data_IF_198142163769
#
_entry.id   IF_198142163769
#
_cell.length_a   1.000
_cell.length_b   1.000
_cell.length_c   1.000
_cell.angle_alpha   90.00
_cell.angle_beta   90.00
_cell.angle_gamma   90.00
#
_symmetry.space_group_name_H-M   'P 1'
#
loop_
_entity.id
_entity.type
_entity.pdbx_description
1 polymer ?
#
# COMPACT_ATOMS: atom_id res chain seq x y z
N UNK A 1 8.84 -37.40 -28.67
CA UNK A 1 9.50 -36.48 -28.91
C UNK A 1 8.64 -35.37 -28.93
N UNK A 2 8.76 -34.66 -28.14
CA UNK A 2 7.86 -32.87 -28.31
C UNK A 2 8.97 -31.58 -28.81
N UNK A 3 8.32 -31.47 -29.99
CA UNK A 3 9.27 -30.81 -31.18
C UNK A 3 8.83 -28.97 -30.69
N UNK A 4 9.74 -28.41 -29.47
CA UNK A 4 9.14 -27.34 -29.34
C UNK A 4 9.24 -25.97 -29.94
N UNK A 5 8.62 -25.34 -31.06
CA UNK A 5 8.60 -24.55 -31.60
C UNK A 5 9.32 -23.37 -31.10
N UNK A 6 10.39 -22.54 -31.63
CA UNK A 6 11.09 -21.81 -30.99
C UNK A 6 10.42 -20.17 -30.36
N UNK A 7 9.34 -20.27 -31.73
CA UNK A 7 8.19 -19.19 -31.29
C UNK A 7 7.80 -19.37 -30.05
N UNK A 8 7.22 -19.88 -29.30
CA UNK A 8 6.17 -20.41 -27.88
C UNK A 8 7.23 -19.87 -26.89
N UNK A 9 8.36 -20.13 -27.17
CA UNK A 9 9.60 -19.62 -25.27
C UNK A 9 9.41 -18.10 -25.63
N UNK A 10 9.44 -17.88 -26.81
CA UNK A 10 9.67 -16.43 -27.35
C UNK A 10 8.17 -15.40 -26.25
N UNK A 11 7.50 -16.34 -26.21
CA UNK A 11 6.15 -15.78 -25.62
C UNK A 11 5.75 -15.79 -24.59
N UNK A 12 6.14 -16.97 -23.71
CA UNK A 12 6.43 -17.08 -22.60
C UNK A 12 7.59 -16.13 -21.71
N UNK A 13 8.26 -15.32 -21.94
CA UNK A 13 9.38 -14.41 -21.96
C UNK A 13 8.77 -13.29 -21.59
N UNK A 14 7.76 -12.88 -22.30
CA UNK A 14 7.07 -11.45 -22.66
C UNK A 14 6.07 -11.58 -21.19
N UNK A 15 5.69 -12.65 -20.63
CA UNK A 15 4.71 -12.84 -19.63
C UNK A 15 5.79 -12.28 -18.39
N UNK A 16 6.95 -12.76 -18.14
CA UNK A 16 7.37 -12.37 -17.15
C UNK A 16 8.16 -11.26 -16.68
N UNK A 17 8.41 -10.27 -17.93
CA UNK A 17 8.69 -8.85 -17.35
C UNK A 17 7.77 -8.37 -16.65
N UNK A 18 6.36 -8.03 -16.67
CA UNK A 18 5.68 -7.02 -16.59
C UNK A 18 4.98 -7.26 -14.72
N UNK A 19 6.26 -7.42 -14.01
CA UNK A 19 6.14 -7.37 -12.45
C UNK A 19 6.86 -6.24 -12.36
N UNK A 20 5.89 -5.11 -12.82
CA UNK A 20 6.14 -3.89 -12.29
C UNK A 20 6.45 -4.16 -10.82
N UNK A 21 7.42 -3.42 -10.33
CA UNK A 21 7.85 -2.96 -8.89
C UNK A 21 6.63 -1.93 -8.61
N UNK A 22 5.44 -2.10 -7.65
CA UNK A 22 4.84 -1.07 -7.10
C UNK A 22 5.13 -0.21 -6.47
N UNK A 23 5.17 1.46 -7.20
CA UNK A 23 6.12 2.58 -6.30
C UNK A 23 4.56 3.45 -5.60
N UNK A 24 4.79 2.95 -4.18
CA UNK A 24 3.79 3.86 -3.10
C UNK A 24 4.47 4.71 -2.61
N UNK A 25 5.13 5.50 -3.79
CA UNK A 25 6.24 6.51 -3.35
C UNK A 25 5.21 7.96 -2.44
N UNK A 26 3.97 7.97 -3.48
CA UNK A 26 2.79 8.63 -3.37
C UNK A 26 2.69 8.76 -1.29
N UNK A 27 2.66 7.81 -0.55
CA UNK A 27 2.46 7.34 0.48
C UNK A 27 3.51 7.93 1.35
N UNK A 28 4.89 7.47 1.29
CA UNK A 28 5.93 8.13 1.98
C UNK A 28 6.39 9.26 2.68
N UNK A 29 6.38 8.76 3.92
CA UNK A 29 6.37 10.48 5.30
C UNK A 29 5.59 10.07 5.88
N UNK A 30 5.11 10.98 6.59
CA UNK A 30 4.33 11.39 8.07
C UNK A 30 2.83 11.53 7.67
N UNK A 31 2.22 10.67 8.30
CA UNK A 31 0.91 10.73 8.33
C UNK A 31 -0.08 10.70 9.71
N UNK A 32 -0.47 12.13 10.10
CA UNK A 32 -0.95 12.10 11.52
C UNK A 32 -2.86 11.82 11.30
N UNK A 33 -3.02 11.35 12.72
CA UNK A 33 -4.70 11.33 12.72
C UNK A 33 -5.61 12.50 12.88
N UNK A 34 -5.79 12.46 11.51
CA UNK A 34 -6.76 13.72 11.50
C UNK A 34 -8.01 13.16 11.75
N UNK A 35 -8.74 12.04 12.03
CA UNK A 35 -10.29 11.69 12.11
C UNK A 35 -11.10 12.00 13.59
N UNK A 36 -12.15 11.63 13.33
CA UNK A 36 -13.02 11.24 14.85
C UNK A 36 -12.54 10.54 15.28
N UNK A 37 -12.00 9.22 14.75
CA UNK A 37 -11.97 8.22 15.72
C UNK A 37 -10.77 7.85 16.25
N UNK A 38 -10.43 7.87 17.70
CA UNK A 38 -8.75 7.88 18.26
C UNK A 38 -8.67 6.26 18.68
N UNK A 39 -7.63 5.72 18.47
CA UNK A 39 -7.59 3.92 18.47
C UNK A 39 -6.89 3.13 17.63
N UNK A 40 -6.52 3.82 15.95
CA UNK A 40 -5.35 3.00 15.71
C UNK A 40 -3.94 3.23 15.26
N UNK A 41 -3.74 4.88 15.19
CA UNK A 41 -2.46 5.47 15.66
C UNK A 41 -2.25 6.95 15.77
N UNK A 42 -1.96 7.42 16.92
CA UNK A 42 -1.70 8.67 16.50
C UNK A 42 -0.80 9.38 15.21
N UNK A 43 0.06 8.80 14.95
CA UNK A 43 1.33 9.17 13.66
C UNK A 43 1.83 7.65 12.93
N UNK A 44 1.59 7.64 11.62
CA UNK A 44 1.89 6.63 10.78
C UNK A 44 3.34 7.16 9.74
N UNK A 45 4.09 6.11 10.09
CA UNK A 45 5.50 6.94 9.35
C UNK A 45 5.49 5.54 7.83
N UNK A 46 5.41 5.90 6.90
CA UNK A 46 6.09 4.87 5.57
C UNK A 46 7.09 5.25 5.20
N UNK A 47 8.10 4.34 5.15
CA UNK A 47 9.34 4.60 4.83
C UNK A 47 9.94 3.06 5.33
N UNK A 48 11.58 2.58 4.97
CA UNK A 48 12.11 1.49 4.62
C UNK A 48 11.98 0.87 6.56
N UNK A 49 11.58 1.81 7.99
CA UNK A 49 11.37 1.03 8.77
C UNK A 49 10.41 0.98 9.06
N UNK A 50 9.32 1.63 9.04
CA UNK A 50 8.37 1.52 10.34
C UNK A 50 6.94 0.43 9.49
N UNK A 51 6.74 1.54 8.30
CA UNK A 51 5.40 0.33 7.43
C UNK A 51 5.64 0.82 6.10
N UNK A 52 5.35 -0.60 5.33
CA UNK A 52 5.37 -0.81 4.33
C UNK A 52 3.95 -1.31 3.56
N UNK A 53 3.67 -0.61 2.11
CA UNK A 53 2.75 -0.83 1.33
C UNK A 53 2.96 -2.14 0.45
N UNK A 54 2.39 -2.95 0.66
CA UNK A 54 2.21 -4.14 -0.71
C UNK A 54 0.92 -4.09 -1.20
N UNK A 55 0.56 -3.69 -2.76
CA UNK A 55 -0.71 -3.59 -2.81
C UNK A 55 -1.82 -2.24 -2.53
N UNK A 56 -2.66 -2.63 -1.72
CA UNK A 56 -3.48 -2.17 -0.48
C UNK A 56 -3.23 -1.80 0.88
N UNK A 57 -2.48 -2.99 0.96
CA UNK A 57 -2.26 -3.48 2.32
C UNK A 57 -1.24 -2.92 2.88
N UNK A 58 -1.26 -2.32 4.12
CA UNK A 58 0.03 -1.78 5.31
C UNK A 58 0.21 -2.91 6.14
N UNK A 59 1.78 -3.35 5.90
CA UNK A 59 2.36 -3.69 7.06
C UNK A 59 3.02 -2.79 7.85
N UNK A 60 3.15 -3.64 9.23
CA UNK A 60 4.42 -3.02 10.22
C UNK A 60 5.35 -3.35 9.97
N UNK A 61 6.36 -2.84 10.51
CA UNK A 61 7.79 -3.53 10.45
C UNK A 61 7.99 -4.75 10.66
N UNK A 62 7.05 -5.57 11.72
CA UNK A 62 7.47 -7.11 11.99
C UNK A 62 7.05 -7.64 10.57
N UNK A 63 6.35 -7.38 9.49
CA UNK A 63 5.61 -8.05 8.15
C UNK A 63 4.07 -8.62 8.59
N UNK A 64 3.46 -8.11 9.85
CA UNK A 64 2.07 -8.01 10.14
C UNK A 64 1.18 -7.40 9.76
N UNK A 65 0.08 -7.77 8.82
CA UNK A 65 -0.54 -6.79 8.38
C UNK A 65 -1.94 -6.21 9.48
N UNK A 66 -1.86 -4.94 9.18
CA UNK A 66 -2.57 -3.88 9.89
C UNK A 66 -3.54 -2.88 9.62
N UNK A 67 -3.63 -2.89 8.28
CA UNK A 67 -4.91 -2.02 7.61
C UNK A 67 -4.89 -2.31 6.27
N UNK A 68 -5.73 -1.91 5.44
CA UNK A 68 -5.71 -1.81 3.94
C UNK A 68 -6.10 -0.41 3.69
N UNK A 69 -5.70 0.24 2.54
CA UNK A 69 -5.84 1.53 2.26
C UNK A 69 -7.24 1.61 1.26
N UNK A 70 -7.95 2.26 1.60
CA UNK A 70 -9.49 2.44 1.11
C UNK A 70 -9.49 3.15 0.14
N UNK A 71 -8.64 4.72 0.73
CA UNK A 71 -8.91 5.31 -0.61
C UNK A 71 -8.06 6.71 -0.19
N UNK A 72 -7.22 7.60 -1.13
CA UNK A 72 -6.79 8.62 -0.85
C UNK A 72 -7.56 10.05 -1.00
N UNK A 73 -7.80 10.38 -0.71
CA UNK A 73 -8.86 12.29 -1.09
C UNK A 73 -7.79 13.27 -1.14
N UNK A 74 -8.23 13.68 -2.04
CA UNK A 74 -7.46 15.81 -1.89
C UNK A 74 -8.80 16.80 -1.36
N UNK A 75 -8.46 17.19 -0.50
CA UNK A 75 -9.46 18.22 0.38
C UNK A 75 -8.51 19.11 1.00
N UNK A 76 -9.09 20.07 0.75
CA UNK A 76 -8.54 21.50 0.16
C UNK A 76 -7.05 21.72 0.16
N UNK A 77 -6.67 20.67 -0.98
CA UNK A 77 -5.57 21.06 -1.31
C UNK A 77 -4.75 19.70 -0.35
N UNK A 78 -5.17 19.46 0.49
CA UNK A 78 -4.16 18.30 1.72
C UNK A 78 -4.12 16.89 1.56
N UNK A 79 -3.65 15.74 0.87
CA UNK A 79 -3.82 14.57 0.52
C UNK A 79 -4.36 14.14 1.82
N UNK A 80 -5.75 13.03 1.72
CA UNK A 80 -6.02 12.27 3.12
C UNK A 80 -6.46 11.10 3.10
N UNK A 81 -5.64 10.18 4.08
CA UNK A 81 -5.16 8.43 3.90
C UNK A 81 -6.54 8.09 4.68
N UNK A 82 -7.57 7.22 4.41
CA UNK A 82 -8.52 6.44 4.65
C UNK A 82 -8.20 5.38 5.01
N UNK A 83 -7.93 4.61 6.40
CA UNK A 83 -7.20 3.66 6.38
C UNK A 83 -8.22 2.27 7.11
N UNK A 84 -8.80 1.51 6.52
CA UNK A 84 -9.79 0.38 6.98
C UNK A 84 -8.97 -0.59 7.92
N UNK A 85 -8.90 -0.96 9.12
CA UNK A 85 -8.04 -1.63 10.01
C UNK A 85 -8.70 -2.90 10.44
N UNK A 86 -7.97 -3.69 10.07
CA UNK A 86 -7.71 -5.34 9.79
C UNK A 86 -8.56 -5.59 11.16
N UNK A 87 -8.29 -5.18 12.57
CA UNK A 87 -8.70 -5.54 13.42
C UNK A 87 -10.00 -5.19 14.24
N UNK A 88 -10.36 -4.25 13.63
CA UNK A 88 -12.41 -3.63 14.06
C UNK A 88 -12.57 -3.19 13.28
N UNK A 89 -12.38 -3.40 11.81
CA UNK A 89 -12.74 -3.27 10.27
C UNK A 89 -13.11 -1.25 10.56
N UNK A 90 -12.74 -0.89 11.20
CA UNK A 90 -12.97 0.73 11.34
C UNK A 90 -12.12 1.46 9.84
N UNK A 91 -12.89 2.43 9.81
CA UNK A 91 -12.30 3.61 9.18
C UNK A 91 -11.22 4.48 10.39
N UNK A 92 -10.08 4.40 9.68
CA UNK A 92 -9.27 5.92 10.12
C UNK A 92 -8.62 6.62 9.46
N UNK A 93 -8.57 8.40 9.46
CA UNK A 93 -8.49 9.16 8.92
C UNK A 93 -7.01 10.23 9.17
N UNK A 94 -6.17 9.84 7.75
CA UNK A 94 -4.79 10.59 8.62
C UNK A 94 -4.67 11.69 7.40
N UNK A 95 -4.12 12.60 8.06
CA UNK A 95 -3.49 13.98 6.90
C UNK A 95 -2.19 13.84 6.81
N UNK A 96 -1.53 14.20 5.64
CA UNK A 96 -0.58 14.59 5.56
C UNK A 96 0.53 15.40 6.46
N UNK A 97 1.74 15.52 6.94
CA UNK A 97 2.42 16.52 7.48
C UNK A 97 4.23 16.65 7.12
#
# INVERSE_FOLDING_TARGET
MLKFNKNILLFIFIILISCKKENNDYLKGHWKNCGENPGFSDILVFDEKYNSVRNDTIFSHKDSAIAIVEKISHEYGEPKLYLKSIKDQKIYRFCKK
#
